data_IF_689879399842
#
_entry.id   IF_689879399842
#
_cell.length_a   1.000
_cell.length_b   1.000
_cell.length_c   1.000
_cell.angle_alpha   90.00
_cell.angle_beta   90.00
_cell.angle_gamma   90.00
#
_symmetry.space_group_name_H-M   'P 1'
#
loop_
_entity.id
_entity.type
_entity.pdbx_description
1 polymer ?
#
# COMPACT_ATOMS: atom_id res chain seq x y z
N UNK A 1 20.54 12.02 -17.81
CA UNK A 1 20.03 11.25 -16.32
C UNK A 1 18.57 10.65 -16.12
N UNK A 2 18.64 9.57 -15.14
CA UNK A 2 17.26 8.77 -14.56
C UNK A 2 17.18 9.84 -13.26
N UNK A 3 16.15 9.84 -13.57
CA UNK A 3 14.74 10.81 -12.00
C UNK A 3 14.92 10.05 -11.05
N UNK A 4 15.69 8.88 -11.04
CA UNK A 4 15.16 7.59 -9.97
C UNK A 4 16.06 7.98 -8.82
N UNK A 5 15.13 8.40 -7.58
CA UNK A 5 15.19 8.27 -6.25
C UNK A 5 16.38 7.54 -5.70
N UNK A 6 17.29 7.53 -5.25
CA UNK A 6 18.60 6.50 -4.63
C UNK A 6 18.29 6.71 -3.25
N UNK A 7 18.92 5.40 -2.79
CA UNK A 7 18.72 4.50 -1.20
C UNK A 7 19.54 5.97 -0.90
N UNK A 8 20.25 6.46 -1.17
CA UNK A 8 20.50 7.59 0.15
C UNK A 8 19.59 8.25 0.41
N UNK A 9 18.78 8.87 -0.82
CA UNK A 9 18.05 9.69 -0.46
C UNK A 9 16.49 9.34 0.05
N UNK A 10 16.12 8.10 -0.08
CA UNK A 10 14.96 7.62 0.68
C UNK A 10 15.49 7.22 2.51
N UNK A 11 16.91 7.20 2.57
CA UNK A 11 17.39 7.15 3.89
C UNK A 11 17.00 8.52 4.64
N UNK A 12 17.63 9.22 4.04
CA UNK A 12 17.55 11.11 4.40
C UNK A 12 16.22 10.99 4.25
N UNK A 13 15.45 11.04 3.20
CA UNK A 13 13.97 10.98 3.76
C UNK A 13 13.16 10.85 4.99
N UNK A 14 13.78 9.17 5.16
CA UNK A 14 13.03 8.98 6.32
C UNK A 14 13.59 9.31 7.85
N UNK A 15 14.76 10.19 7.67
CA UNK A 15 15.33 10.55 8.89
C UNK A 15 14.69 11.87 9.14
N UNK A 16 14.50 12.56 8.12
CA UNK A 16 14.28 14.03 8.31
C UNK A 16 12.35 13.56 8.75
N UNK A 17 11.73 12.79 8.37
CA UNK A 17 10.05 12.10 8.59
C UNK A 17 10.26 11.83 10.06
N UNK A 18 11.25 11.21 10.77
CA UNK A 18 11.37 10.99 11.86
C UNK A 18 11.74 12.09 12.75
N UNK A 19 12.25 13.22 12.40
CA UNK A 19 12.06 14.59 13.30
C UNK A 19 10.53 15.08 13.52
N UNK A 20 9.20 14.61 12.43
CA UNK A 20 8.46 15.57 12.60
C UNK A 20 7.04 14.41 11.94
N UNK A 21 6.95 13.71 13.16
CA UNK A 21 6.06 12.39 13.15
C UNK A 21 4.55 12.68 12.39
N UNK A 22 4.16 14.00 12.94
CA UNK A 22 2.56 14.70 12.43
C UNK A 22 2.84 14.70 10.90
N UNK A 23 3.89 15.03 10.56
CA UNK A 23 4.59 15.37 8.44
C UNK A 23 4.31 14.14 8.28
N UNK A 24 4.49 13.31 8.91
CA UNK A 24 4.96 11.50 8.02
C UNK A 24 3.80 10.89 7.91
N UNK A 25 2.93 11.34 8.75
CA UNK A 25 1.54 10.48 8.78
C UNK A 25 0.76 11.42 8.12
N UNK A 26 0.80 12.21 7.81
CA UNK A 26 0.09 12.89 7.30
C UNK A 26 -1.27 14.00 7.42
N UNK A 27 -0.97 14.36 8.66
CA UNK A 27 -2.30 14.28 9.73
C UNK A 27 -1.89 16.13 10.22
N UNK A 28 -1.13 16.67 9.73
CA UNK A 28 -0.38 17.54 10.01
C UNK A 28 -1.20 19.11 9.89
N UNK A 29 -1.99 19.66 10.89
CA UNK A 29 -2.93 20.74 11.19
C UNK A 29 -1.86 21.83 11.54
N UNK A 30 -1.11 22.33 10.37
CA UNK A 30 -0.26 23.45 9.93
C UNK A 30 -0.89 23.84 9.00
N UNK A 31 -0.17 25.31 9.14
CA UNK A 31 -0.59 26.55 8.17
C UNK A 31 -0.30 25.85 6.79
N UNK A 32 -0.86 26.41 5.95
CA UNK A 32 -0.12 25.57 4.40
C UNK A 32 1.29 26.43 3.84
N UNK A 33 1.92 27.73 4.62
CA UNK A 33 2.94 27.97 4.45
C UNK A 33 4.36 26.89 5.02
N UNK A 34 3.84 27.00 6.21
CA UNK A 34 4.52 26.24 7.13
C UNK A 34 4.80 24.53 6.41
N UNK A 35 4.02 24.15 5.86
CA UNK A 35 3.97 22.73 5.55
C UNK A 35 4.43 22.97 3.82
N UNK A 36 4.87 24.21 3.46
CA UNK A 36 5.37 24.34 2.03
C UNK A 36 7.11 24.55 2.68
N UNK A 37 7.28 25.39 3.35
CA UNK A 37 8.64 25.84 3.92
C UNK A 37 9.48 23.99 4.28
N UNK A 38 8.53 23.23 5.20
CA UNK A 38 8.73 22.21 5.36
C UNK A 38 9.26 21.29 4.41
N UNK A 39 8.33 21.16 2.99
CA UNK A 39 9.07 20.06 2.14
C UNK A 39 10.03 20.85 1.35
N UNK A 40 9.91 22.28 1.12
CA UNK A 40 11.29 22.94 0.98
C UNK A 40 12.94 22.69 0.85
N UNK A 41 12.71 22.31 2.33
CA UNK A 41 13.57 22.05 3.33
C UNK A 41 14.29 20.64 2.94
N UNK A 42 13.10 19.72 3.01
CA UNK A 42 13.02 18.32 1.87
C UNK A 42 13.88 18.34 1.14
N UNK A 43 13.75 19.38 0.21
CA UNK A 43 14.05 19.13 -1.28
C UNK A 43 15.86 19.80 -1.53
N UNK A 44 15.66 20.36 -0.52
CA UNK A 44 17.15 21.18 -0.97
C UNK A 44 17.90 20.25 -0.34
N UNK A 45 17.67 19.54 1.10
CA UNK A 45 18.35 18.51 1.75
C UNK A 45 18.98 17.60 1.24
N UNK A 46 17.46 16.74 0.33
CA UNK A 46 17.61 15.35 -0.63
C UNK A 46 18.55 15.71 -2.01
N UNK A 47 17.95 16.93 -2.75
CA UNK A 47 18.86 17.34 -3.93
C UNK A 47 20.65 17.25 -3.51
N UNK A 48 20.84 17.96 -2.30
CA UNK A 48 22.64 17.41 -2.29
C UNK A 48 23.23 16.25 -2.28
N UNK A 49 22.03 15.22 -2.71
CA UNK A 49 22.43 14.05 -2.34
C UNK A 49 22.16 13.06 -3.56
N UNK A 50 21.76 13.66 -4.41
CA UNK A 50 21.53 13.50 -5.62
C UNK A 50 20.41 13.85 -6.85
N UNK A 51 19.99 13.05 -7.63
CA UNK A 51 19.21 14.02 -8.71
C UNK A 51 17.98 14.78 -8.19
N UNK A 52 17.85 15.93 -8.48
CA UNK A 52 17.20 17.32 -8.27
C UNK A 52 15.74 17.20 -8.13
N UNK A 53 14.94 17.48 -7.35
CA UNK A 53 13.27 17.17 -7.59
C UNK A 53 13.16 18.00 -7.17
N UNK A 54 11.60 18.75 -7.04
CA UNK A 54 10.76 19.65 -6.45
C UNK A 54 10.21 19.50 -5.26
N UNK A 55 9.90 20.49 -4.60
CA UNK A 55 9.42 19.81 -2.86
C UNK A 55 8.12 19.29 -3.54
N UNK A 56 7.18 19.20 -4.11
CA UNK A 56 5.85 18.66 -4.90
C UNK A 56 6.47 17.20 -4.87
N UNK A 57 7.27 17.44 -5.97
CA UNK A 57 7.63 15.65 -5.73
C UNK A 57 7.98 14.60 -4.97
N UNK A 58 8.66 15.71 -3.96
CA UNK A 58 9.00 14.91 -3.05
C UNK A 58 8.24 14.43 -2.05
N UNK A 59 7.09 14.98 -1.87
CA UNK A 59 5.82 14.60 -0.98
C UNK A 59 5.47 14.04 -2.27
N UNK A 60 5.33 13.73 -3.22
CA UNK A 60 4.83 12.61 -4.01
C UNK A 60 5.79 11.25 -4.06
N UNK A 61 6.61 11.81 -3.86
CA UNK A 61 7.68 10.31 -3.48
C UNK A 61 7.41 9.58 -2.22
N UNK A 62 6.86 10.41 -0.98
CA UNK A 62 6.71 9.52 0.06
C UNK A 62 5.41 9.25 0.25
N UNK A 63 4.50 10.15 -0.60
CA UNK A 63 3.04 9.05 -0.37
C UNK A 63 3.29 7.70 -1.10
N UNK A 64 3.41 8.06 -2.12
CA UNK A 64 3.81 6.58 -3.12
C UNK A 64 4.69 5.61 -2.18
N UNK A 65 5.45 5.48 -1.82
CA UNK A 65 7.02 5.00 -1.09
C UNK A 65 5.83 4.48 0.36
N UNK A 66 4.91 4.98 0.98
CA UNK A 66 4.04 4.35 2.00
C UNK A 66 3.09 3.67 1.67
N UNK A 67 2.26 3.93 0.37
CA UNK A 67 1.65 3.12 -0.39
C UNK A 67 1.91 1.76 -0.63
N UNK A 68 3.44 1.77 -1.52
CA UNK A 68 4.50 0.76 -1.73
C UNK A 68 4.22 -0.20 -0.68
N UNK A 69 4.39 0.19 0.30
CA UNK A 69 5.00 -0.28 1.93
C UNK A 69 3.48 -1.11 1.89
N UNK A 70 3.26 -0.32 2.05
CA UNK A 70 1.59 -0.88 2.76
C UNK A 70 0.85 -1.56 1.81
N UNK A 71 0.53 -1.95 0.58
CA UNK A 71 0.66 -2.95 -0.76
C UNK A 71 1.06 -4.57 -0.42
N UNK A 72 2.82 -4.19 0.11
CA UNK A 72 3.69 -5.06 0.47
C UNK A 72 3.15 -5.83 1.52
N UNK A 73 2.83 -5.26 2.70
CA UNK A 73 2.49 -5.47 3.98
C UNK A 73 0.81 -6.35 3.68
N UNK A 74 0.06 -5.90 3.04
CA UNK A 74 -1.25 -6.42 2.92
C UNK A 74 -1.27 -7.60 2.08
N UNK A 75 -0.33 -7.74 1.12
CA UNK A 75 0.13 -9.09 -0.08
C UNK A 75 0.63 -9.93 0.89
N UNK A 76 1.45 -9.92 1.99
CA UNK A 76 1.99 -11.04 2.65
C UNK A 76 1.20 -11.41 3.69
N UNK A 77 0.26 -10.40 4.19
CA UNK A 77 -0.94 -10.54 5.16
C UNK A 77 -1.67 -12.06 4.78
N UNK A 78 -2.25 -11.41 3.62
CA UNK A 78 -2.77 -12.81 2.43
C UNK A 78 -2.18 -13.70 2.40
N UNK A 79 -0.79 -13.73 1.96
CA UNK A 79 -0.29 -14.65 2.03
C UNK A 79 -0.42 -15.59 3.41
N UNK A 80 0.34 -15.53 4.28
CA UNK A 80 0.20 -15.63 5.78
C UNK A 80 -1.52 -16.54 6.33
N UNK A 81 -2.67 -15.35 5.80
CA UNK A 81 -3.65 -15.98 5.88
C UNK A 81 -3.91 -17.09 5.26
N UNK A 82 -3.32 -17.03 3.75
CA UNK A 82 -4.03 -18.66 2.73
C UNK A 82 -3.67 -20.25 2.94
N UNK A 83 -4.39 -20.10 3.56
CA UNK A 83 -4.41 -22.19 3.81
C UNK A 83 -4.30 -22.91 2.71
N UNK A 84 -4.71 -22.72 1.19
CA UNK A 84 -4.61 -23.62 0.39
C UNK A 84 -3.33 -23.56 -0.38
N UNK A 85 -2.87 -25.21 -0.37
CA UNK A 85 -1.11 -25.56 -1.05
C UNK A 85 -0.82 -24.73 -2.26
N UNK A 86 -1.34 -23.86 -2.87
CA UNK A 86 -0.41 -22.64 -3.54
C UNK A 86 1.18 -22.43 -2.89
N UNK A 87 2.18 -21.91 -3.83
CA UNK A 87 3.27 -21.14 -3.37
C UNK A 87 2.96 -19.66 -2.49
N UNK A 88 3.31 -20.17 -1.38
CA UNK A 88 3.46 -19.48 -0.77
C UNK A 88 4.21 -17.87 -1.19
N UNK A 89 4.50 -16.72 -1.51
CA UNK A 89 5.00 -15.64 -2.19
C UNK A 89 5.29 -14.23 -0.91
N UNK A 90 5.37 -14.78 -0.08
CA UNK A 90 6.37 -13.59 0.99
C UNK A 90 7.00 -12.23 0.44
N UNK A 91 7.21 -10.91 0.11
CA UNK A 91 7.63 -10.28 0.24
C UNK A 91 8.81 -9.63 1.13
N UNK A 92 9.93 -9.73 1.19
CA UNK A 92 11.16 -9.13 2.63
C UNK A 92 10.84 -7.92 2.51
N UNK A 93 10.66 -7.74 3.80
CA UNK A 93 10.66 -6.15 4.12
C UNK A 93 11.58 -5.79 4.42
N UNK A 94 12.41 -4.37 3.95
CA UNK A 94 13.96 -4.20 4.29
C UNK A 94 13.96 -3.13 5.13
N UNK A 95 14.99 -3.44 6.21
CA UNK A 95 14.79 -2.31 7.76
C UNK A 95 14.41 -1.25 7.30
N UNK A 96 14.88 -0.31 6.42
CA UNK A 96 14.42 0.88 5.91
C UNK A 96 12.64 1.05 6.00
N UNK A 97 12.31 0.16 5.48
CA UNK A 97 10.92 -0.33 5.50
C UNK A 97 10.16 0.00 6.56
N UNK A 98 10.62 -1.28 7.53
CA UNK A 98 10.13 -1.25 9.12
C UNK A 98 10.38 -0.21 9.59
N UNK A 99 11.42 1.26 9.78
CA UNK A 99 11.27 2.12 9.96
C UNK A 99 10.32 2.96 9.73
N UNK A 100 9.62 2.96 8.23
CA UNK A 100 8.47 4.12 7.80
C UNK A 100 7.36 3.35 8.50
N UNK A 101 7.29 2.31 8.68
CA UNK A 101 6.33 1.72 9.07
C UNK A 101 5.76 1.54 10.60
N UNK A 102 7.20 1.67 11.75
CA UNK A 102 7.02 1.90 12.68
C UNK A 102 6.40 3.55 12.83
N UNK A 103 7.25 3.93 11.89
CA UNK A 103 7.36 6.11 11.38
C UNK A 103 5.08 6.54 11.77
N UNK A 104 4.82 5.77 10.72
CA UNK A 104 3.72 5.86 10.32
C UNK A 104 2.66 5.02 10.45
N UNK A 105 2.77 4.10 11.13
CA UNK A 105 1.50 3.32 12.05
C UNK A 105 0.85 2.40 10.69
N UNK A 106 1.43 1.88 9.56
CA UNK A 106 0.96 1.54 8.65
C UNK A 106 0.72 -0.12 8.81
N UNK A 107 0.91 -0.76 10.13
CA UNK A 107 0.63 -1.90 10.50
C UNK A 107 -0.53 -2.19 10.65
N UNK A 108 -1.34 -0.79 11.25
CA UNK A 108 -2.34 -0.81 12.03
C UNK A 108 -3.48 -0.62 10.62
N UNK A 109 -3.36 -0.01 9.95
CA UNK A 109 -4.00 0.22 8.71
C UNK A 109 -4.00 -0.97 7.46
N UNK A 110 -3.22 -1.90 7.96
CA UNK A 110 -4.00 -2.78 7.08
C UNK A 110 -3.84 -4.26 8.38
N UNK A 111 -4.41 -3.87 9.40
CA UNK A 111 -5.28 -4.89 10.11
C UNK A 111 -7.14 -4.32 10.07
N UNK A 112 -7.68 -5.01 8.89
CA UNK A 112 -8.78 -4.73 9.07
C UNK A 112 -9.61 -4.83 10.36
N UNK A 113 -11.17 -3.78 10.30
CA UNK A 113 -11.48 -3.89 11.84
C UNK A 113 -11.99 -5.13 11.69
N UNK A 114 -11.68 -5.91 13.26
CA UNK A 114 -11.81 -6.74 13.44
C UNK A 114 -13.70 -6.97 13.93
N UNK A 115 -14.66 -7.47 13.05
CA UNK A 115 -15.91 -7.36 12.98
C UNK A 115 -16.61 -6.29 11.78
N UNK A 116 -15.67 -5.94 10.59
CA UNK A 116 -16.50 -5.17 9.59
C UNK A 116 -17.09 -6.31 8.92
N UNK A 117 -18.52 -5.72 8.78
CA UNK A 117 -19.94 -6.47 8.18
C UNK A 117 -19.40 -6.75 6.94
N UNK A 118 -19.08 -7.30 6.44
CA UNK A 118 -18.53 -7.66 4.80
C UNK A 118 -20.72 -7.98 4.55
N UNK A 119 -21.21 -6.57 3.41
CA UNK A 119 -22.27 -6.71 2.60
C UNK A 119 -21.84 -7.47 1.06
N UNK A 120 -21.63 -8.70 1.56
CA UNK A 120 -21.53 -9.58 -0.02
C UNK A 120 -23.27 -9.25 -0.44
N UNK A 121 -22.81 -8.76 -2.02
CA UNK A 121 -24.10 -9.08 -2.86
C UNK A 121 -24.08 -10.18 -3.67
N UNK A 122 -25.26 -11.25 -3.17
CA UNK A 122 -25.42 -12.52 -2.59
C UNK A 122 -26.35 -12.57 -4.11
N UNK A 123 -26.30 -12.64 -5.46
CA UNK A 123 -26.83 -12.87 -6.56
C UNK A 123 -26.64 -14.21 -6.97
N UNK A 124 -28.03 -14.74 -6.09
CA UNK A 124 -28.73 -16.13 -5.96
C UNK A 124 -28.21 -16.18 -8.22
N UNK A 125 -27.63 -17.35 -7.88
CA UNK A 125 -27.39 -18.15 -9.43
C UNK A 125 -28.69 -19.53 -9.03
N UNK A 126 -29.42 -19.34 -9.59
CA UNK A 126 -30.81 -20.04 -10.51
C UNK A 126 -30.18 -20.99 -10.90
N UNK A 127 -30.06 -22.33 -10.56
CA UNK A 127 -29.21 -24.08 -11.16
C UNK A 127 -30.82 -23.94 -11.96
N UNK A 128 -31.20 -24.02 -13.32
CA UNK A 128 -31.94 -24.63 -13.78
C UNK A 128 -31.45 -26.13 -15.09
N UNK A 129 -31.41 -26.93 -14.03
CA UNK A 129 -31.30 -28.04 -14.56
C UNK A 129 -32.71 -28.63 -15.19
N UNK A 130 -32.60 -28.31 -16.77
CA UNK A 130 -33.63 -29.45 -17.34
C UNK A 130 -33.51 -30.22 -18.23
N UNK A 131 -33.62 -31.30 -17.42
CA UNK A 131 -33.23 -32.56 -18.01
C UNK A 131 -34.37 -32.92 -18.64
N UNK A 132 -34.28 -33.18 -20.39
CA UNK A 132 -35.36 -34.22 -21.08
C UNK A 132 -34.90 -35.28 -21.06
N UNK A 133 -35.57 -36.33 -20.51
CA UNK A 133 -35.32 -37.73 -20.89
C UNK A 133 -36.51 -37.80 -22.12
N UNK A 134 -35.93 -39.27 -22.59
CA UNK A 134 -36.23 -39.87 -23.73
C UNK A 134 -37.76 -40.29 -23.77
N UNK A 135 -38.33 -40.55 -25.32
CA UNK A 135 -39.52 -41.43 -25.78
C UNK A 135 -38.87 -42.07 -26.96
N UNK A 136 -38.79 -43.60 -27.14
CA UNK A 136 -38.48 -44.37 -27.79
C UNK A 136 -40.06 -44.82 -27.76
N UNK A 137 -40.76 -44.86 -28.68
CA UNK A 137 -41.69 -45.54 -29.17
C UNK A 137 -41.26 -46.14 -30.72
N UNK A 138 -41.33 -47.36 -30.75
CA UNK A 138 -41.56 -48.51 -31.68
C UNK A 138 -42.71 -49.16 -32.04
N UNK A 139 -43.25 -49.67 -33.26
CA UNK A 139 -44.14 -50.28 -33.50
C UNK A 139 -45.62 -49.75 -33.80
N UNK A 140 -45.74 -50.26 -34.84
CA UNK A 140 -45.76 -51.51 -35.66
C UNK A 140 -46.13 -50.59 -37.44
#
# INVERSE_FOLDING_TARGET
MSKTTTPEQYEKLADIMATKRDFAQGFQQRPKEEVKEFWEEIANALNALGPSKDSSTWRKVWIDWKCYIKRKLSANKKEIMSTGGGQCRLQRISPLEEKVIALTGLETCTSGIRCARDYGDSAQVQDVAQTSEMDISACS
#
